data_IF_308468926086
#
_entry.id   IF_308468926086
#
_cell.length_a   1.000
_cell.length_b   1.000
_cell.length_c   1.000
_cell.angle_alpha   90.00
_cell.angle_beta   90.00
_cell.angle_gamma   90.00
#
_symmetry.space_group_name_H-M   'P 1'
#
loop_
_entity.id
_entity.type
_entity.pdbx_description
1 polymer ?
#
# COMPACT_ATOMS: atom_id res chain seq x y z
N UNK A 1 15.89 -11.70 14.24
CA UNK A 1 15.59 -10.37 13.37
C UNK A 1 14.17 -9.99 14.20
N UNK A 2 14.25 -8.71 14.50
CA UNK A 2 12.72 -8.54 15.01
C UNK A 2 11.99 -8.32 13.87
N UNK A 3 10.87 -8.59 13.31
CA UNK A 3 9.86 -8.53 12.46
C UNK A 3 9.23 -7.01 12.97
N UNK A 4 9.62 -5.86 11.96
CA UNK A 4 8.97 -4.41 12.38
C UNK A 4 7.82 -4.64 11.53
N UNK A 5 6.39 -5.27 12.20
CA UNK A 5 5.22 -5.32 12.09
C UNK A 5 4.75 -3.34 11.97
N UNK A 6 4.15 -3.11 10.82
CA UNK A 6 3.74 -1.86 10.72
C UNK A 6 2.00 -1.88 11.49
N UNK A 7 1.63 -0.96 12.02
CA UNK A 7 0.82 -0.71 13.09
C UNK A 7 -0.24 0.16 12.29
N UNK A 8 -1.39 -0.64 11.42
CA UNK A 8 -2.03 0.24 10.24
C UNK A 8 -3.07 1.14 10.80
N UNK A 9 -3.45 1.14 11.94
CA UNK A 9 -3.98 1.93 12.90
C UNK A 9 -3.29 3.74 13.48
N UNK A 10 -2.22 3.47 13.21
CA UNK A 10 -1.18 4.38 13.65
C UNK A 10 -1.11 5.19 12.18
N UNK A 11 -0.91 3.94 11.09
CA UNK A 11 -0.65 4.96 9.86
C UNK A 11 -2.01 5.73 8.91
N UNK A 12 -2.83 4.60 9.23
CA UNK A 12 -4.18 5.26 8.96
C UNK A 12 -4.43 6.74 9.68
N UNK A 13 -4.21 7.08 10.85
CA UNK A 13 -4.66 8.10 11.47
C UNK A 13 -3.26 9.07 11.49
N UNK A 14 -1.74 8.80 11.13
CA UNK A 14 -1.05 9.67 10.74
C UNK A 14 -1.18 10.11 9.06
N UNK A 15 -1.63 9.72 8.52
CA UNK A 15 -1.92 10.57 7.02
C UNK A 15 -2.90 10.78 6.71
N UNK A 16 -4.07 10.59 7.83
CA UNK A 16 -5.57 11.31 7.92
C UNK A 16 -4.98 12.75 8.34
N UNK A 17 -4.37 12.52 9.19
CA UNK A 17 -3.86 14.21 10.15
C UNK A 17 -3.14 14.85 8.97
N UNK A 18 -1.96 14.18 8.28
CA UNK A 18 -1.24 15.13 7.27
C UNK A 18 -2.24 15.43 6.15
N UNK A 19 -2.83 14.72 5.55
CA UNK A 19 -3.75 15.05 4.11
C UNK A 19 -5.02 15.85 4.57
N UNK A 20 -5.61 16.36 5.91
CA UNK A 20 -6.99 16.19 6.12
C UNK A 20 -8.31 15.38 5.44
N UNK A 21 -7.54 13.68 5.13
CA UNK A 21 -8.44 13.40 4.35
C UNK A 21 -9.16 12.27 5.50
N UNK A 22 -10.46 11.87 4.96
CA UNK A 22 -11.02 10.62 6.45
C UNK A 22 -9.96 9.34 6.27
N UNK A 23 -10.28 8.90 7.28
CA UNK A 23 -9.84 7.56 7.65
C UNK A 23 -10.28 6.58 6.90
N UNK A 24 -11.93 6.93 6.46
CA UNK A 24 -12.61 5.51 5.52
C UNK A 24 -12.23 5.73 4.41
N UNK A 25 -11.34 6.97 3.97
CA UNK A 25 -11.10 6.62 2.05
C UNK A 25 -9.80 6.53 2.48
N UNK A 26 -8.88 6.68 3.37
CA UNK A 26 -7.00 6.00 3.39
C UNK A 26 -7.67 4.16 3.31
N UNK A 27 -8.36 4.25 4.37
CA UNK A 27 -8.74 2.69 4.33
C UNK A 27 -9.12 1.82 3.08
N UNK A 28 -9.96 2.60 2.54
CA UNK A 28 -10.64 2.12 1.34
C UNK A 28 -9.08 2.46 0.38
N UNK A 29 -8.03 2.71 0.03
CA UNK A 29 -7.00 3.38 -0.80
C UNK A 29 -5.87 1.59 -0.17
N UNK A 30 -5.72 1.55 1.24
CA UNK A 30 -4.98 0.46 1.44
C UNK A 30 -5.08 -0.71 1.18
N UNK A 31 -6.19 -0.98 1.59
CA UNK A 31 -7.58 -2.33 1.19
C UNK A 31 -6.88 -2.60 -0.23
N UNK A 32 -7.55 -1.55 -1.24
CA UNK A 32 -7.41 -1.76 -2.96
C UNK A 32 -5.91 -1.89 -2.85
N UNK A 33 -4.74 -1.91 -2.13
CA UNK A 33 -3.76 -1.94 -2.49
C UNK A 33 -2.84 -3.18 -1.97
N UNK A 34 -4.00 -3.70 -0.95
CA UNK A 34 -3.44 -5.12 -0.40
C UNK A 34 -3.91 -5.59 -1.71
N UNK A 35 -5.39 -5.55 -1.78
CA UNK A 35 -5.71 -6.99 -2.61
C UNK A 35 -5.10 -6.78 -3.88
N UNK A 36 -4.31 -5.80 -4.21
CA UNK A 36 -3.31 -5.25 -5.88
C UNK A 36 -1.73 -6.32 -5.27
N UNK A 37 -1.45 -6.21 -4.29
CA UNK A 37 -0.17 -7.15 -4.13
C UNK A 37 -0.85 -8.35 -4.12
N UNK A 38 -1.86 -8.75 -3.54
CA UNK A 38 -2.45 -9.97 -3.20
C UNK A 38 -2.62 -10.65 -4.83
N UNK A 39 -2.94 -9.95 -6.02
CA UNK A 39 -3.78 -10.47 -6.97
C UNK A 39 -2.29 -10.99 -7.67
N UNK A 40 -1.22 -10.33 -7.40
CA UNK A 40 0.52 -9.86 -7.90
C UNK A 40 1.29 -11.16 -7.59
N UNK A 41 0.64 -12.12 -6.37
CA UNK A 41 1.36 -12.52 -5.50
C UNK A 41 2.43 -12.60 -4.81
N UNK A 42 2.24 -11.33 -4.72
CA UNK A 42 3.50 -10.56 -3.86
C UNK A 42 2.80 -10.64 -2.26
N UNK A 43 1.60 -10.58 -1.70
CA UNK A 43 1.47 -11.60 -0.05
C UNK A 43 1.27 -13.00 -0.36
N UNK A 44 2.14 -13.56 0.63
CA UNK A 44 2.13 -14.90 0.84
C UNK A 44 0.57 -14.91 1.61
N UNK A 45 0.01 -15.76 1.01
CA UNK A 45 -1.40 -15.69 2.17
C UNK A 45 -0.60 -17.55 2.84
N UNK A 46 -0.58 -17.95 4.01
CA UNK A 46 -0.31 -18.90 4.48
C UNK A 46 -0.96 -20.12 3.67
N UNK A 47 -1.99 -20.01 2.94
CA UNK A 47 -2.64 -21.38 2.34
C UNK A 47 -1.70 -21.80 0.99
N UNK A 48 -0.88 -20.62 0.18
CA UNK A 48 -0.76 -21.35 -1.26
C UNK A 48 0.94 -21.53 -1.45
N UNK A 49 0.80 -23.20 -1.39
CA UNK A 49 2.37 -23.72 -2.05
C UNK A 49 2.20 -23.55 -3.73
N UNK A 50 2.65 -22.35 -4.16
CA UNK A 50 3.07 -22.49 -5.45
C UNK A 50 4.62 -22.15 -5.86
N UNK A 51 4.87 -23.34 -6.31
CA UNK A 51 6.53 -22.98 -6.54
C UNK A 51 6.75 -22.44 -7.95
N UNK A 52 6.15 -21.70 -8.22
CA UNK A 52 6.51 -20.16 -9.55
C UNK A 52 7.18 -19.06 -9.08
N UNK A 53 8.07 -18.54 -8.31
CA UNK A 53 8.49 -17.34 -8.43
C UNK A 53 9.73 -17.50 -9.12
N UNK A 54 9.06 -17.38 -10.35
CA UNK A 54 9.86 -16.80 -11.75
C UNK A 54 10.08 -15.51 -12.49
N UNK A 55 8.73 -14.88 -12.17
CA UNK A 55 8.56 -13.14 -13.15
C UNK A 55 8.99 -12.41 -11.73
N UNK A 56 9.94 -11.56 -12.04
CA UNK A 56 10.43 -10.04 -11.58
C UNK A 56 8.70 -9.38 -11.97
N UNK A 57 7.96 -9.47 -10.70
CA UNK A 57 6.81 -8.87 -10.75
C UNK A 57 7.24 -7.10 -10.64
N UNK A 58 7.17 -6.33 -11.07
CA UNK A 58 7.32 -5.36 -10.77
C UNK A 58 6.40 -4.27 -10.67
N UNK A 59 6.22 -4.00 -9.93
CA UNK A 59 5.31 -2.93 -9.56
C UNK A 59 5.27 -1.67 -9.99
N UNK A 60 4.25 -1.06 -10.82
CA UNK A 60 4.23 0.31 -11.01
C UNK A 60 3.60 1.12 -10.81
N UNK A 61 3.99 1.99 -9.82
CA UNK A 61 3.40 2.96 -9.23
C UNK A 61 2.04 3.61 -10.28
N UNK A 62 1.85 3.74 -11.11
CA UNK A 62 0.79 3.89 -12.01
C UNK A 62 -0.41 3.18 -12.32
N UNK A 63 0.14 2.38 -12.38
CA UNK A 63 -0.43 0.79 -12.64
C UNK A 63 -1.71 0.49 -11.36
N UNK A 64 -0.87 0.99 -10.29
CA UNK A 64 -1.36 0.77 -8.60
C UNK A 64 -2.87 1.73 -8.75
N UNK A 65 -1.89 3.00 -8.94
CA UNK A 65 -2.93 4.01 -8.82
C UNK A 65 -4.39 3.99 -9.92
N UNK A 66 -3.90 3.01 -11.36
CA UNK A 66 -5.15 2.90 -11.74
C UNK A 66 -5.85 1.97 -11.46
N UNK A 67 -5.10 1.07 -10.50
CA UNK A 67 -6.19 -0.02 -10.18
C UNK A 67 -7.15 0.30 -9.15
N UNK A 68 -6.56 0.93 -7.97
CA UNK A 68 -7.32 2.11 -6.79
C UNK A 68 -8.30 2.45 -7.46
N UNK A 69 -7.84 3.63 -8.42
CA UNK A 69 -9.24 4.95 -8.91
C UNK A 69 -10.47 3.52 -9.53
N UNK A 70 -9.97 3.03 -10.30
CA UNK A 70 -10.82 2.04 -11.24
C UNK A 70 -11.73 1.37 -10.09
N UNK A 71 -10.86 0.50 -8.94
CA UNK A 71 -11.89 0.14 -8.02
C UNK A 71 -12.92 1.23 -6.73
N UNK A 72 -12.02 2.20 -6.50
CA UNK A 72 -12.96 3.10 -5.35
C UNK A 72 -13.31 3.73 -6.00
N UNK A 73 -13.02 4.56 -7.46
CA UNK A 73 -13.73 6.14 -8.20
C UNK A 73 -13.30 6.96 -7.17
N UNK A 74 -12.04 6.85 -6.48
CA UNK A 74 -11.55 8.20 -5.62
C UNK A 74 -10.34 8.77 -6.58
N UNK A 75 -10.53 9.90 -6.92
CA UNK A 75 -9.78 10.77 -7.50
C UNK A 75 -7.76 10.37 -7.74
N UNK A 76 -7.16 10.17 -8.72
CA UNK A 76 -5.97 9.70 -8.78
C UNK A 76 -5.16 10.90 -7.99
N UNK A 77 -5.27 11.55 -7.92
CA UNK A 77 -4.55 12.50 -7.29
C UNK A 77 -4.38 12.33 -5.77
N UNK A 78 -5.67 11.95 -5.09
CA UNK A 78 -6.15 12.08 -3.66
C UNK A 78 -5.03 10.47 -3.37
N UNK A 79 -5.15 9.81 -4.70
CA UNK A 79 -4.33 8.44 -4.35
C UNK A 79 -2.68 8.15 -4.17
N UNK A 80 -2.06 9.01 -4.66
CA UNK A 80 -1.05 9.48 -5.49
C UNK A 80 -0.44 10.06 -3.55
N UNK A 81 -1.24 11.39 -3.25
CA UNK A 81 -1.11 11.62 -1.98
C UNK A 81 -0.79 10.74 -1.05
N UNK A 82 -2.07 10.06 -1.00
CA UNK A 82 -1.98 8.90 0.29
C UNK A 82 -0.83 8.00 0.01
N UNK A 83 -0.34 7.76 -1.36
CA UNK A 83 0.79 6.55 -1.04
C UNK A 83 2.12 7.33 -0.40
N UNK A 84 2.13 8.77 -1.42
CA UNK A 84 3.46 9.13 -1.02
C UNK A 84 3.64 9.39 0.62
N UNK A 85 2.68 10.29 1.38
CA UNK A 85 2.80 10.29 2.53
C UNK A 85 3.33 8.63 3.61
N UNK A 86 2.27 7.36 3.00
CA UNK A 86 2.72 6.10 3.31
C UNK A 86 3.96 5.63 3.70
N UNK A 87 4.80 6.43 2.06
CA UNK A 87 5.90 5.58 1.55
C UNK A 87 6.84 7.01 3.20
N UNK A 88 6.60 7.77 3.05
CA UNK A 88 7.40 9.24 4.31
C UNK A 88 7.47 8.42 5.16
N UNK A 89 5.90 7.47 5.62
CA UNK A 89 5.84 7.39 7.11
C UNK A 89 6.78 5.63 7.01
N UNK A 90 7.19 4.85 6.38
CA UNK A 90 7.57 3.64 6.41
C UNK A 90 9.45 4.43 6.55
N UNK A 91 9.88 5.08 5.65
CA UNK A 91 10.98 5.85 5.44
C UNK A 91 11.50 6.38 6.86
N UNK A 92 10.42 6.88 7.95
CA UNK A 92 10.58 7.47 9.06
C UNK A 92 10.61 6.12 9.90
N UNK A 93 10.26 5.31 9.87
CA UNK A 93 10.47 3.78 10.74
C UNK A 93 11.52 3.03 9.96
N UNK A 94 12.57 3.54 9.36
CA UNK A 94 13.54 2.85 8.74
C UNK A 94 12.67 1.17 8.53
N UNK A 95 11.20 1.51 7.51
CA UNK A 95 10.94 0.11 7.24
C UNK A 95 11.16 -0.01 5.45
N UNK A 96 11.90 1.43 5.10
CA UNK A 96 11.40 0.89 3.53
C UNK A 96 13.14 2.00 3.55
N UNK A 97 14.55 1.70 2.64
CA UNK A 97 15.34 2.47 2.08
C UNK A 97 15.07 3.26 1.27
N UNK A 98 15.28 4.66 1.89
CA UNK A 98 15.29 5.57 0.87
C UNK A 98 16.49 5.72 -0.26
N UNK A 99 16.05 5.73 -1.35
CA UNK A 99 16.81 6.21 -2.52
C UNK A 99 17.62 7.10 -2.55
#
# INVERSE_FOLDING_TARGET
MEEKVIDMEYLTKYVSRELGISIDIINQIFDSEFDYYSALGLVEDESSSSDELGETNVVYMDELIDFINNRTNIPKTIIESVLDEEDKYMKRLDLIEGL
#
